data_IF_756739625444
#
_entry.id   IF_756739625444
#
_cell.length_a   1.000
_cell.length_b   1.000
_cell.length_c   1.000
_cell.angle_alpha   90.00
_cell.angle_beta   90.00
_cell.angle_gamma   90.00
#
_symmetry.space_group_name_H-M   'P 1'
#
loop_
_entity.id
_entity.type
_entity.pdbx_description
1 polymer ?
#
# COMPACT_ATOMS: atom_id res chain seq x y z
N UNK A 1 -15.30 -4.72 4.41
CA UNK A 1 -14.23 -3.73 3.36
C UNK A 1 -14.23 -5.07 2.26
N UNK A 2 -13.84 -4.85 1.28
CA UNK A 2 -13.54 -5.98 0.31
C UNK A 2 -12.23 -6.67 0.58
N UNK A 3 -11.46 -6.55 1.47
CA UNK A 3 -10.18 -7.22 1.69
C UNK A 3 -10.01 -8.06 2.98
N UNK A 4 -11.64 -8.26 3.43
CA UNK A 4 -12.10 -9.12 5.03
C UNK A 4 -11.13 -9.03 5.43
N UNK A 5 -10.56 -8.20 6.03
CA UNK A 5 -9.45 -8.02 7.27
C UNK A 5 -10.03 -8.12 8.58
N UNK A 6 -9.13 -9.61 9.38
CA UNK A 6 -9.38 -10.22 10.75
C UNK A 6 -8.17 -9.42 11.25
N UNK A 7 -8.84 -9.90 12.76
CA UNK A 7 -7.47 -9.34 13.90
C UNK A 7 -6.40 -10.62 13.26
N UNK A 8 -5.42 -9.94 13.98
CA UNK A 8 -4.12 -10.75 13.91
C UNK A 8 -3.26 -10.68 12.52
N UNK A 9 -4.00 -10.36 11.42
CA UNK A 9 -3.66 -9.78 10.14
C UNK A 9 -2.75 -9.21 10.14
N UNK A 10 -1.26 -9.10 9.27
CA UNK A 10 -0.44 -8.44 8.71
C UNK A 10 -0.67 -7.85 7.55
N UNK A 11 -1.32 -6.70 7.42
CA UNK A 11 -1.75 -5.91 5.92
C UNK A 11 -0.68 -4.92 5.27
N UNK A 12 -0.85 -4.81 4.70
CA UNK A 12 0.37 -3.94 3.45
C UNK A 12 -0.46 -3.31 2.37
N UNK A 13 -0.30 -1.84 2.51
CA UNK A 13 -0.95 -0.58 1.66
C UNK A 13 0.02 -0.04 0.67
N UNK A 14 0.45 -0.41 -0.19
CA UNK A 14 1.18 -0.09 -1.25
C UNK A 14 0.69 1.43 -1.88
N UNK A 15 0.21 2.24 -1.52
CA UNK A 15 -0.28 3.36 -1.79
C UNK A 15 -1.05 4.10 -0.64
N UNK A 16 -0.08 4.07 0.48
CA UNK A 16 -1.03 4.39 1.70
C UNK A 16 -1.86 5.67 1.62
N UNK A 17 -0.80 6.81 1.03
CA UNK A 17 -1.18 8.26 1.27
C UNK A 17 -2.52 8.58 0.64
N UNK A 18 -3.48 9.57 1.41
CA UNK A 18 -2.88 10.26 2.39
C UNK A 18 -3.39 9.68 3.71
N UNK A 19 -3.89 8.56 3.81
CA UNK A 19 -3.81 7.50 4.73
C UNK A 19 -5.08 6.79 5.17
N UNK A 20 -6.31 7.81 4.58
CA UNK A 20 -7.66 7.32 4.97
C UNK A 20 -8.08 5.59 4.61
N UNK A 21 -7.92 4.73 3.77
CA UNK A 21 -8.08 3.53 4.06
C UNK A 21 -7.19 2.85 4.50
N UNK A 22 -5.23 3.43 5.14
CA UNK A 22 -4.53 2.87 6.22
C UNK A 22 -5.25 2.96 7.58
N UNK A 23 -5.82 4.13 8.05
CA UNK A 23 -6.65 4.35 9.20
C UNK A 23 -7.82 3.07 9.01
N UNK A 24 -8.73 3.15 7.91
CA UNK A 24 -9.72 2.30 8.33
C UNK A 24 -9.23 0.42 8.43
N UNK A 25 -7.85 0.35 7.73
CA UNK A 25 -7.51 -1.19 8.18
C UNK A 25 -7.19 -1.09 10.00
N UNK A 26 -6.51 -0.44 10.29
CA UNK A 26 -6.52 -0.14 11.82
C UNK A 26 -6.92 -0.08 12.48
N UNK A 27 -8.32 0.38 12.33
CA UNK A 27 -9.22 0.70 13.13
C UNK A 27 -9.86 -1.15 12.88
N UNK A 28 -10.24 -1.58 12.12
CA UNK A 28 -10.43 -3.07 11.60
C UNK A 28 -9.33 -4.25 12.29
N UNK A 29 -7.94 -3.95 12.60
CA UNK A 29 -7.56 -4.81 13.23
C UNK A 29 -7.53 -4.72 14.77
N UNK A 30 -8.35 -3.76 14.97
CA UNK A 30 -8.16 -3.95 16.71
C UNK A 30 -6.62 -3.55 16.97
N UNK A 31 -6.56 -4.69 18.44
CA UNK A 31 -5.30 -4.71 19.37
C UNK A 31 -4.26 -6.06 18.81
N UNK A 32 -4.63 -6.60 17.48
CA UNK A 32 -3.70 -7.59 16.87
C UNK A 32 -3.62 -7.32 15.40
N UNK A 33 -2.08 -7.66 14.97
CA UNK A 33 -1.42 -8.03 13.35
C UNK A 33 -1.17 -6.60 13.60
N UNK A 34 -0.50 -5.96 12.09
CA UNK A 34 0.17 -4.97 12.18
C UNK A 34 -0.31 -4.24 10.61
N UNK A 35 0.25 -2.93 10.49
CA UNK A 35 -0.32 -2.56 8.95
C UNK A 35 1.20 -1.78 8.82
N UNK A 36 1.43 -2.01 7.23
CA UNK A 36 3.11 -1.09 6.61
C UNK A 36 2.42 -0.47 5.82
N UNK A 37 2.27 0.52 6.01
CA UNK A 37 1.86 1.86 4.45
C UNK A 37 3.02 2.27 3.99
N UNK A 38 2.75 2.40 2.67
CA UNK A 38 4.15 2.56 1.45
C UNK A 38 3.61 4.05 0.54
N UNK A 39 4.00 4.77 0.34
CA UNK A 39 3.99 5.56 -1.03
C UNK A 39 5.08 6.24 -1.13
N UNK A 40 5.14 6.91 -2.36
CA UNK A 40 6.21 7.57 -2.98
C UNK A 40 6.54 9.32 -2.81
N UNK A 41 5.38 9.64 -2.22
CA UNK A 41 5.20 11.37 -1.87
C UNK A 41 5.26 11.47 -0.44
N UNK A 42 6.40 11.55 -0.13
CA UNK A 42 6.72 12.07 1.36
C UNK A 42 6.26 12.95 2.23
N UNK A 43 5.69 13.78 1.36
CA UNK A 43 4.97 15.07 2.15
C UNK A 43 2.99 14.36 2.00
N UNK A 44 2.86 13.78 1.32
CA UNK A 44 1.47 12.97 1.76
C UNK A 44 1.29 11.84 2.67
N UNK A 45 2.53 11.37 2.73
CA UNK A 45 2.84 10.55 4.15
C UNK A 45 3.16 11.11 5.48
N UNK A 46 3.32 12.20 5.58
CA UNK A 46 3.36 13.37 6.41
C UNK A 46 2.02 13.41 6.89
N UNK A 47 0.84 13.75 6.07
CA UNK A 47 -0.68 13.70 6.23
C UNK A 47 -0.89 12.89 6.89
N UNK A 48 -0.41 11.78 6.00
CA UNK A 48 -0.97 10.13 6.95
C UNK A 48 -0.52 9.98 8.18
N UNK A 49 0.90 10.35 8.54
CA UNK A 49 1.55 10.07 9.87
C UNK A 49 -0.13 11.40 10.83
N UNK A 50 -0.20 12.05 10.30
CA UNK A 50 -0.77 13.23 11.01
C UNK A 50 -2.10 12.79 11.35
N UNK A 51 -2.69 11.92 10.40
CA UNK A 51 -4.15 11.47 10.51
C UNK A 51 -3.61 10.48 11.63
N UNK A 52 -3.24 9.30 11.82
CA UNK A 52 -2.51 8.09 12.69
C UNK A 52 -2.77 8.87 13.84
N UNK A 53 -1.73 10.08 14.19
CA UNK A 53 -1.48 10.80 15.56
C UNK A 53 -2.94 11.26 16.07
N UNK A 54 -3.93 11.81 14.93
CA UNK A 54 -4.80 12.62 15.17
C UNK A 54 -5.86 11.72 16.11
N UNK A 55 -6.31 10.33 15.13
CA UNK A 55 -6.87 9.33 15.71
C UNK A 55 -6.56 8.49 16.77
N UNK A 56 -5.41 8.23 17.07
CA UNK A 56 -4.45 7.06 18.30
C UNK A 56 -4.34 6.07 17.14
N UNK A 57 -4.72 5.86 16.01
CA UNK A 57 -4.58 4.45 15.49
C UNK A 57 -2.96 4.27 15.00
N UNK A 58 -1.87 4.88 15.51
CA UNK A 58 -0.91 4.69 14.42
C UNK A 58 0.11 3.51 15.24
N UNK A 59 -0.54 3.08 16.27
CA UNK A 59 0.88 1.85 17.64
C UNK A 59 1.00 1.23 16.46
N UNK A 60 0.19 0.54 15.69
CA UNK A 60 0.45 -1.09 15.09
C UNK A 60 1.09 -0.78 13.47
N UNK A 61 1.24 0.56 13.51
CA UNK A 61 1.46 0.94 11.92
C UNK A 61 2.87 1.19 11.95
N UNK A 62 3.87 1.42 10.60
CA UNK A 62 5.10 1.72 10.04
C UNK A 62 4.56 1.89 8.71
N UNK A 63 5.16 3.16 8.31
CA UNK A 63 5.21 4.06 7.24
C UNK A 63 6.57 4.11 6.22
N UNK A 64 6.71 4.17 4.87
CA UNK A 64 8.05 3.72 4.72
C UNK A 64 7.28 4.56 3.40
N UNK A 65 8.35 5.63 2.83
CA UNK A 65 8.88 6.22 1.49
C UNK A 65 9.60 5.57 0.81
N UNK A 66 8.80 5.09 -0.49
CA UNK A 66 9.40 4.07 -1.15
C UNK A 66 8.64 3.79 -2.41
N UNK A 67 9.47 3.18 -3.56
CA UNK A 67 8.38 3.06 -4.62
C UNK A 67 7.60 1.84 -4.82
N UNK A 68 6.23 1.74 -4.60
CA UNK A 68 5.82 0.68 -4.21
C UNK A 68 5.85 -0.83 -5.70
N UNK A 69 6.47 -0.69 -6.96
CA UNK A 69 6.99 -1.48 -7.40
C UNK A 69 8.12 -1.99 -7.10
N UNK A 70 9.17 -2.05 -6.54
CA UNK A 70 10.26 -2.34 -5.86
C UNK A 70 10.42 -2.54 -4.29
N UNK A 71 9.32 -2.20 -3.90
CA UNK A 71 9.56 -2.08 -2.53
C UNK A 71 9.17 -3.89 -2.01
N UNK A 72 9.88 -4.45 -0.70
CA UNK A 72 10.35 -5.64 -0.66
C UNK A 72 10.36 -6.47 0.96
N UNK A 73 10.10 -5.35 1.61
CA UNK A 73 9.62 -5.79 2.93
C UNK A 73 8.64 -6.07 3.71
N UNK A 74 8.40 -7.45 4.16
CA UNK A 74 8.26 -8.61 4.61
C UNK A 74 7.35 -7.32 6.12
N UNK A 75 6.05 -8.26 7.27
CA UNK A 75 5.47 -8.09 8.22
C UNK A 75 7.03 -8.28 9.24
N UNK A 76 6.87 -7.06 10.24
CA UNK A 76 7.86 -7.42 11.53
C UNK A 76 7.38 -8.40 12.35
N UNK A 77 8.31 -9.33 13.01
CA UNK A 77 8.07 -9.90 13.72
C UNK A 77 7.03 -11.39 13.37
N UNK A 78 6.87 -11.57 11.77
CA UNK A 78 7.31 -12.93 11.28
C UNK A 78 8.19 -14.24 11.50
N UNK A 79 9.40 -14.07 12.29
CA UNK A 79 10.14 -14.83 12.49
C UNK A 79 10.02 -14.93 14.08
N UNK A 80 9.77 -16.33 14.47
CA UNK A 80 9.24 -16.47 16.05
C UNK A 80 10.51 -16.74 16.37
N UNK A 81 10.77 -16.26 18.17
CA UNK A 81 11.57 -16.69 19.21
C UNK A 81 13.16 -16.90 18.81
N UNK A 82 14.06 -15.84 17.99
CA UNK A 82 15.27 -16.03 18.97
C UNK A 82 15.23 -14.86 20.40
N UNK A 83 15.34 -15.17 21.52
CA UNK A 83 15.30 -15.11 22.85
C UNK A 83 16.90 -14.14 22.84
N UNK A 84 17.19 -12.95 23.21
CA UNK A 84 18.22 -12.40 23.19
C UNK A 84 19.02 -13.40 24.09
N UNK A 85 20.20 -13.84 23.57
CA UNK A 85 21.23 -14.28 24.26
C UNK A 85 22.34 -12.64 25.18
N UNK A 86 21.87 -12.80 26.28
CA UNK A 86 23.15 -11.64 26.91
C UNK A 86 24.34 -12.01 26.83
N UNK A 87 24.98 -11.77 25.57
CA UNK A 87 26.37 -11.55 25.85
C UNK A 87 26.53 -10.29 26.21
N UNK A 88 26.97 -10.18 27.03
CA UNK A 88 27.77 -8.76 27.01
C UNK A 88 29.09 -8.44 26.33
N UNK A 89 28.93 -8.20 24.85
CA UNK A 89 29.44 -7.30 24.41
C UNK A 89 28.72 -5.88 23.73
N UNK A 90 29.57 -4.70 24.17
CA UNK A 90 29.38 -3.71 23.47
C UNK A 90 29.57 -3.27 22.31
N UNK A 91 29.20 -3.83 21.39
CA UNK A 91 28.98 -2.98 20.02
C UNK A 91 27.77 -2.40 19.86
N UNK A 92 28.04 -0.73 19.37
CA UNK A 92 26.91 -0.05 19.47
C UNK A 92 25.69 -0.40 17.69
N UNK A 93 24.86 -1.47 18.50
CA UNK A 93 23.75 -1.43 17.49
C UNK A 93 23.21 -1.14 17.39
N UNK A 94 22.92 -0.16 16.47
CA UNK A 94 21.59 0.88 15.88
C UNK A 94 20.48 0.08 16.41
N UNK A 95 19.57 -0.10 17.36
CA UNK A 95 18.52 -0.76 17.72
C UNK A 95 17.40 0.41 17.67
N UNK A 96 16.33 -0.04 17.11
CA UNK A 96 14.96 0.46 16.73
C UNK A 96 14.54 1.37 18.51
N UNK A 97 14.78 1.95 18.82
CA UNK A 97 14.17 2.81 20.40
C UNK A 97 12.40 3.08 19.73
N UNK A 98 11.70 3.18 21.14
CA UNK A 98 10.03 3.96 21.11
C UNK A 98 10.18 5.35 19.63
N UNK A 99 9.14 4.92 18.66
CA UNK A 99 9.68 6.35 18.23
C UNK A 99 8.95 7.96 18.57
N UNK A 100 9.76 8.52 18.41
CA UNK A 100 9.87 10.34 18.91
C UNK A 100 9.13 11.42 18.27
N UNK A 101 8.55 12.11 17.94
CA UNK A 101 8.29 13.25 16.86
C UNK A 101 9.24 14.29 16.64
N UNK A 102 10.52 13.99 17.95
CA UNK A 102 11.67 15.30 18.05
C UNK A 102 12.97 14.13 16.77
N UNK A 103 13.24 15.32 16.54
CA UNK A 103 14.15 14.80 15.00
C UNK A 103 15.13 14.94 15.67
N UNK A 104 16.26 14.19 16.20
CA UNK A 104 17.87 15.01 16.94
C UNK A 104 18.23 15.89 15.76
N UNK A 105 19.23 16.68 16.69
CA UNK A 105 20.17 17.38 15.81
C UNK A 105 20.24 16.82 15.04
N UNK A 106 21.59 16.18 14.51
CA UNK A 106 22.07 15.44 13.96
C UNK A 106 21.28 14.76 12.54
N UNK A 107 19.81 14.23 12.17
CA UNK A 107 18.94 14.19 11.78
C UNK A 107 18.35 16.08 10.53
N UNK A 108 18.11 16.88 11.72
CA UNK A 108 18.18 18.05 11.32
C UNK A 108 18.88 18.54 10.17
N UNK A 109 20.27 18.09 10.86
CA UNK A 109 21.52 18.84 10.02
C UNK A 109 21.67 17.68 8.49
N UNK A 110 21.23 16.65 8.48
CA UNK A 110 21.33 15.49 7.32
C UNK A 110 19.97 16.16 6.67
N UNK A 111 19.32 16.42 7.09
CA UNK A 111 17.74 16.98 5.98
C UNK A 111 17.79 17.53 5.76
N UNK A 112 19.00 18.64 6.40
CA UNK A 112 18.93 20.46 5.58
C UNK A 112 20.20 20.22 4.38
N UNK A 113 21.11 19.15 4.36
CA UNK A 113 22.22 18.88 3.69
C UNK A 113 21.41 18.16 2.54
N UNK A 114 20.23 17.90 2.39
CA UNK A 114 19.66 16.84 1.37
C UNK A 114 18.80 17.39 0.27
N UNK A 115 18.87 18.75 0.26
CA UNK A 115 18.39 19.82 -0.58
C UNK A 115 16.65 19.68 -0.89
N UNK A 116 15.72 20.11 -1.61
CA UNK A 116 14.83 20.20 -1.85
C UNK A 116 14.20 18.61 -1.78
N UNK A 117 12.70 18.48 -1.74
CA UNK A 117 12.69 16.92 -1.47
C UNK A 117 12.35 16.20 -3.09
N UNK A 118 13.79 15.64 -3.46
CA UNK A 118 13.80 15.11 -4.92
C UNK A 118 12.65 14.01 -5.06
N UNK A 119 12.51 13.95 -6.05
CA UNK A 119 11.24 13.28 -6.39
C UNK A 119 12.03 11.28 -6.20
N UNK A 120 11.51 10.13 -5.21
CA UNK A 120 12.19 9.41 -5.08
C UNK A 120 12.79 8.63 -5.82
N UNK A 121 13.89 8.28 -6.20
CA UNK A 121 14.55 7.36 -7.34
C UNK A 121 14.24 6.00 -7.37
N UNK A 122 13.95 5.16 -8.26
CA UNK A 122 13.51 3.95 -8.37
C UNK A 122 14.96 2.94 -7.57
N UNK A 123 15.61 3.54 -7.40
CA UNK A 123 17.06 2.69 -6.47
C UNK A 123 17.62 3.43 -5.15
N UNK A 124 16.71 3.99 -4.40
CA UNK A 124 16.43 4.07 -3.23
C UNK A 124 15.97 3.66 -2.32
N UNK A 125 16.78 2.77 -1.12
CA UNK A 125 16.14 1.86 -0.47
C UNK A 125 15.29 2.37 0.46
N UNK A 126 13.64 1.82 0.86
CA UNK A 126 12.76 2.20 1.73
C UNK A 126 13.30 3.11 2.88
N UNK A 127 12.60 4.15 2.88
CA UNK A 127 13.07 5.03 3.88
C UNK A 127 11.65 5.18 5.29
N UNK A 128 11.56 4.55 6.42
CA UNK A 128 11.13 4.30 7.84
C UNK A 128 10.76 5.82 8.23
N UNK A 129 9.76 6.35 7.89
CA UNK A 129 9.66 7.99 8.68
C UNK A 129 8.62 7.76 9.61
N UNK A 130 7.91 6.61 9.83
CA UNK A 130 6.75 6.85 11.00
C UNK A 130 6.88 5.15 11.86
N UNK A 131 6.79 4.85 12.89
CA UNK A 131 6.63 3.72 12.92
C UNK A 131 5.57 3.48 14.40
N UNK A 132 4.81 2.86 15.14
CA UNK A 132 4.28 3.03 16.77
C UNK A 132 4.88 1.27 17.24
N UNK A 133 4.50 1.70 18.45
CA UNK A 133 4.84 0.89 19.59
C UNK A 133 5.14 -0.76 19.45
N UNK A 134 3.67 -0.90 19.32
CA UNK A 134 3.42 -2.74 18.66
C UNK A 134 3.47 -2.71 17.18
N UNK A 135 3.86 -1.71 16.40
CA UNK A 135 4.86 -2.11 14.40
C UNK A 135 5.19 -2.96 14.53
N UNK A 136 6.17 -4.03 15.34
CA UNK A 136 7.11 -4.85 15.25
C UNK A 136 8.01 -3.88 15.31
N UNK A 137 8.67 -3.07 14.98
CA UNK A 137 9.73 -2.58 14.82
C UNK A 137 10.87 -1.61 16.08
N UNK A 138 9.60 -1.49 17.27
CA UNK A 138 10.91 -1.72 18.46
C UNK A 138 11.71 -3.11 18.77
N UNK A 139 12.77 -2.51 19.06
CA UNK A 139 13.48 -3.46 19.66
C UNK A 139 14.69 -4.16 18.59
N UNK A 140 14.08 -4.01 17.31
CA UNK A 140 14.75 -4.66 16.14
C UNK A 140 15.85 -3.52 15.42
N UNK A 141 16.90 -4.54 15.20
CA UNK A 141 18.21 -4.12 14.26
C UNK A 141 17.87 -3.49 13.20
N UNK A 142 18.33 -2.47 12.45
CA UNK A 142 18.53 -2.26 10.78
C UNK A 142 18.46 -3.37 10.04
N UNK A 143 19.46 -4.06 10.34
CA UNK A 143 20.00 -5.67 9.73
C UNK A 143 18.77 -6.32 9.03
N UNK A 144 18.27 -6.51 10.38
CA UNK A 144 16.81 -7.34 10.87
C UNK A 144 15.86 -6.62 9.70
N UNK A 145 15.21 -5.38 9.90
CA UNK A 145 14.19 -4.64 9.36
C UNK A 145 14.34 -4.67 7.84
N UNK A 146 15.39 -4.06 7.44
CA UNK A 146 15.94 -4.29 5.84
C UNK A 146 16.14 -5.76 4.94
N UNK A 147 16.23 -6.54 5.98
CA UNK A 147 16.21 -7.73 5.20
C UNK A 147 15.84 -8.43 4.10
N UNK A 148 16.78 -8.73 3.03
CA UNK A 148 15.94 -9.21 2.10
C UNK A 148 15.35 -10.51 2.10
N UNK A 149 14.10 -11.16 1.94
CA UNK A 149 14.19 -12.29 1.96
C UNK A 149 13.84 -13.43 1.14
N UNK A 150 13.77 -14.31 0.79
CA UNK A 150 13.69 -15.12 -0.45
C UNK A 150 12.01 -15.16 -1.00
N UNK A 151 11.73 -15.53 -1.88
CA UNK A 151 10.48 -15.64 -2.61
C UNK A 151 9.59 -16.56 -1.46
N UNK A 152 10.60 -17.82 -1.06
CA UNK A 152 10.28 -18.81 -0.61
C UNK A 152 9.54 -18.16 0.91
N UNK A 153 10.65 -17.43 1.12
CA UNK A 153 10.18 -17.15 3.00
C UNK A 153 9.02 -15.89 3.21
N UNK A 154 8.82 -15.70 1.66
CA UNK A 154 7.99 -14.18 1.71
C UNK A 154 6.64 -15.56 1.13
N UNK A 155 6.71 -16.54 0.67
CA UNK A 155 5.15 -17.63 0.49
C UNK A 155 5.00 -17.67 2.14
N UNK A 156 5.30 -18.14 2.78
CA UNK A 156 4.80 -18.61 4.54
C UNK A 156 4.91 -17.34 5.53
N UNK A 157 5.91 -16.09 5.43
CA UNK A 157 5.85 -15.26 6.42
C UNK A 157 5.66 -13.58 5.62
N UNK A 158 5.21 -13.80 4.51
CA UNK A 158 4.33 -12.67 3.84
C UNK A 158 3.09 -11.87 4.69
N UNK A 159 3.15 -11.10 3.81
CA UNK A 159 1.44 -10.36 4.07
C UNK A 159 0.04 -11.17 3.91
N UNK A 160 -0.78 -11.23 5.17
CA UNK A 160 -2.07 -12.19 4.75
C UNK A 160 -3.09 -11.06 4.14
N UNK A 161 -2.62 -9.71 3.90
CA UNK A 161 -3.48 -8.91 2.99
C UNK A 161 -3.06 -8.37 2.41
N UNK A 162 -2.91 -7.41 0.90
CA UNK A 162 -2.34 -6.88 0.35
C UNK A 162 -3.73 -5.64 -0.37
N UNK A 163 -3.39 -4.06 -0.12
CA UNK A 163 -4.20 -3.48 -0.86
C UNK A 163 -3.21 -2.30 -1.87
N UNK A 164 -3.56 -2.99 -2.91
CA UNK A 164 -3.29 -2.10 -3.86
C UNK A 164 -4.44 -1.33 -4.46
N UNK A 165 -4.53 0.22 -3.80
CA UNK A 165 -5.21 1.29 -4.50
C UNK A 165 -4.28 2.40 -5.49
N UNK A 166 -4.17 1.91 -6.60
CA UNK A 166 -3.22 2.75 -7.22
C UNK A 166 -3.57 3.71 -7.89
N UNK A 167 -2.77 4.41 -8.07
CA UNK A 167 -2.64 6.22 -8.88
C UNK A 167 -3.20 5.22 -10.24
N UNK A 168 -4.56 6.40 -10.61
CA UNK A 168 -5.22 5.93 -11.69
C UNK A 168 -5.13 7.76 -12.42
N UNK A 169 -6.12 7.92 -13.48
CA UNK A 169 -6.36 9.17 -14.13
C UNK A 169 -7.17 10.04 -13.69
N UNK A 170 -7.89 9.63 -12.15
CA UNK A 170 -8.89 10.03 -11.12
C UNK A 170 -10.24 10.57 -12.14
N UNK A 171 -10.88 10.13 -13.77
CA UNK A 171 -11.78 10.17 -14.32
C UNK A 171 -13.14 9.78 -13.88
N UNK A 172 -12.72 8.78 -12.90
CA UNK A 172 -14.48 8.44 -11.80
C UNK A 172 -14.55 9.51 -10.64
N UNK A 173 -13.84 10.65 -10.38
CA UNK A 173 -13.88 11.44 -9.00
C UNK A 173 -14.79 12.34 -9.67
N UNK A 174 -15.61 12.74 -9.64
CA UNK A 174 -16.76 14.10 -9.50
C UNK A 174 -15.93 15.33 -9.01
N UNK A 175 -15.44 14.99 -7.49
CA UNK A 175 -14.53 16.03 -7.26
C UNK A 175 -13.13 16.56 -7.60
N UNK A 176 -12.52 15.35 -8.63
CA UNK A 176 -11.64 15.68 -9.21
C UNK A 176 -12.00 16.36 -10.22
N UNK A 177 -12.62 16.13 -11.08
CA UNK A 177 -13.58 16.76 -12.12
C UNK A 177 -13.51 17.94 -12.39
N UNK A 178 -14.48 18.07 -11.24
CA UNK A 178 -15.17 19.96 -10.57
C UNK A 178 -13.42 20.67 -10.49
N UNK A 179 -12.56 20.09 -9.98
CA UNK A 179 -11.32 20.60 -9.93
C UNK A 179 -10.51 21.31 -11.58
N UNK A 180 -10.85 20.63 -12.63
CA UNK A 180 -10.87 21.39 -13.54
C UNK A 180 -11.36 22.00 -14.24
N UNK A 181 -12.31 22.52 -13.71
CA UNK A 181 -13.03 24.24 -14.26
C UNK A 181 -12.36 25.04 -13.48
N UNK A 182 -11.35 24.82 -12.73
CA UNK A 182 -10.73 25.54 -11.57
C UNK A 182 -9.25 25.73 -12.33
N UNK A 183 -8.63 24.54 -13.29
CA UNK A 183 -7.48 24.57 -13.49
C UNK A 183 -7.37 24.00 -14.93
N UNK A 184 -8.55 24.23 -15.92
CA UNK A 184 -8.30 24.49 -17.23
C UNK A 184 -8.01 23.07 -18.41
N UNK A 185 -8.64 23.88 -19.16
CA UNK A 185 -8.77 22.35 -20.14
C UNK A 185 -7.79 21.79 -20.71
N UNK A 186 -6.34 22.26 -20.58
CA UNK A 186 -4.90 21.90 -20.76
C UNK A 186 -4.80 21.10 -20.11
N UNK A 187 -5.37 21.31 -18.44
CA UNK A 187 -4.41 20.26 -17.71
C UNK A 187 -5.61 19.02 -17.29
N UNK A 188 -6.59 19.32 -17.69
CA UNK A 188 -7.91 18.22 -18.23
C UNK A 188 -7.24 17.67 -19.17
N UNK A 189 -6.82 18.16 -20.42
CA UNK A 189 -6.36 16.69 -21.78
C UNK A 189 -5.78 15.96 -21.12
N UNK A 190 -4.28 16.34 -20.40
CA UNK A 190 -2.70 16.28 -20.17
C UNK A 190 -3.05 14.91 -19.08
N UNK A 191 -4.19 15.40 -18.06
CA UNK A 191 -4.36 14.45 -16.99
C UNK A 191 -5.34 13.15 -17.19
N UNK A 192 -6.46 13.40 -18.14
CA UNK A 192 -7.21 12.62 -18.10
C UNK A 192 -7.79 11.92 -19.71
N UNK A 193 -7.45 12.64 -20.90
CA UNK A 193 -7.26 12.64 -22.25
C UNK A 193 -6.46 12.20 -22.97
N UNK A 194 -4.92 12.12 -21.98
CA UNK A 194 -3.69 11.70 -22.67
C UNK A 194 -2.94 10.31 -22.85
N UNK A 195 -2.99 9.58 -24.05
CA UNK A 195 -2.89 8.49 -24.33
C UNK A 195 -1.49 7.96 -24.16
N UNK A 196 -0.10 8.35 -24.25
CA UNK A 196 0.64 8.05 -23.43
C UNK A 196 1.02 8.01 -21.98
N UNK A 197 0.61 9.25 -21.16
CA UNK A 197 0.19 9.11 -19.53
C UNK A 197 -0.82 7.73 -19.59
N UNK A 198 -1.36 7.24 -19.95
CA UNK A 198 -2.84 6.40 -19.80
C UNK A 198 -1.93 4.77 -19.90
N UNK A 199 -1.31 4.58 -21.08
CA UNK A 199 0.33 3.39 -21.19
C UNK A 199 0.66 3.67 -20.25
N UNK A 200 1.79 4.76 -19.60
CA UNK A 200 2.51 4.59 -18.58
C UNK A 200 1.67 4.45 -17.45
N UNK A 201 0.22 4.89 -16.76
CA UNK A 201 -0.16 4.38 -16.07
C UNK A 201 -0.44 2.46 -15.69
N UNK A 202 -1.32 2.66 -16.96
CA UNK A 202 -1.19 1.02 -17.20
C UNK A 202 0.01 0.01 -16.66
N UNK A 203 0.83 0.11 -17.40
CA UNK A 203 2.39 -0.35 -16.93
C UNK A 203 2.84 -0.17 -15.36
N UNK A 204 2.65 1.09 -14.89
CA UNK A 204 2.59 1.05 -13.29
C UNK A 204 1.47 0.32 -12.13
N UNK A 205 0.42 0.39 -12.83
CA UNK A 205 -0.42 -0.05 -12.00
C UNK A 205 -0.28 -1.51 -12.24
N UNK A 206 -0.16 -2.56 -13.57
CA UNK A 206 0.36 -4.10 -13.20
C UNK A 206 1.63 -4.10 -12.79
N UNK A 207 2.68 -3.43 -12.73
CA UNK A 207 4.00 -3.66 -11.83
C UNK A 207 3.54 -3.62 -9.97
N UNK A 208 2.79 -2.89 -9.92
CA UNK A 208 2.38 -2.36 -8.40
C UNK A 208 1.46 -3.88 -7.96
N UNK A 209 0.43 -3.88 -8.88
CA UNK A 209 -0.19 -5.03 -8.54
C UNK A 209 0.62 -6.45 -8.58
N UNK A 210 1.37 -6.58 -9.30
CA UNK A 210 2.43 -7.81 -9.24
C UNK A 210 3.73 -7.91 -8.43
N UNK A 211 3.84 -6.72 -7.57
CA UNK A 211 5.05 -6.24 -6.74
C UNK A 211 3.55 -6.78 -5.22
N UNK A 212 2.75 -6.48 -5.12
CA UNK A 212 2.12 -6.44 -4.30
C UNK A 212 1.48 -8.02 -4.27
N UNK A 213 0.96 -8.68 -4.93
CA UNK A 213 1.20 -10.16 -4.74
C UNK A 213 2.02 -10.82 -4.55
N UNK A 214 3.65 -10.88 -5.17
CA UNK A 214 4.11 -11.39 -4.58
C UNK A 214 4.62 -11.18 -3.51
N UNK A 215 4.59 -9.99 -2.73
CA UNK A 215 4.44 -10.01 -1.11
C UNK A 215 3.16 -10.65 -0.15
N UNK A 216 2.42 -11.23 -0.57
CA UNK A 216 1.26 -11.71 -0.91
C UNK A 216 2.04 -13.06 -0.05
N UNK A 217 1.75 -13.52 1.33
CA UNK A 217 1.62 -14.92 1.68
C UNK A 217 0.62 -16.44 0.67
N UNK A 218 1.13 -17.23 0.54
CA UNK A 218 -0.02 -18.46 0.21
C UNK A 218 -1.30 -18.06 0.87
N UNK A 219 -2.34 -18.38 0.42
CA UNK A 219 -3.44 -18.41 0.96
C UNK A 219 -3.78 -16.67 1.78
N UNK A 220 -3.35 -15.64 1.01
CA UNK A 220 -3.40 -13.92 1.68
C UNK A 220 -4.39 -13.55 0.33
N UNK A 221 -5.07 -12.60 0.22
CA UNK A 221 -5.82 -11.96 0.30
C UNK A 221 -5.15 -10.87 -0.33
N UNK A 222 -5.25 -10.07 -1.77
CA UNK A 222 -5.46 -9.12 -2.50
C UNK A 222 -6.06 -8.43 -3.27
N UNK A 223 -6.49 -6.83 -2.96
CA UNK A 223 -7.43 -6.18 -3.45
C UNK A 223 -7.04 -5.01 -3.94
N UNK A 224 -7.43 -5.12 -5.66
CA UNK A 224 -6.78 -4.02 -6.51
C UNK A 224 -7.83 -2.76 -6.45
N UNK A 225 -7.85 -1.83 -6.37
CA UNK A 225 -8.59 -0.74 -6.52
C UNK A 225 -8.17 0.30 -7.19
N UNK A 226 -8.90 1.03 -8.17
CA UNK A 226 -8.58 2.19 -8.93
C UNK A 226 -9.99 3.53 -8.39
N UNK A 227 -9.84 4.65 -9.07
CA UNK A 227 -10.99 5.50 -9.21
C UNK A 227 -11.47 5.82 -9.93
N UNK A 228 -10.86 4.87 -11.38
CA UNK A 228 -10.94 5.36 -12.81
C UNK A 228 -12.04 4.29 -13.04
N UNK A 229 -12.66 4.72 -14.11
CA UNK A 229 -13.99 4.37 -15.28
C UNK A 229 -13.33 3.42 -16.19
N UNK A 230 -12.24 4.09 -16.86
CA UNK A 230 -11.39 3.51 -17.79
C UNK A 230 -10.99 2.14 -18.09
N UNK A 231 -11.43 1.29 -18.74
CA UNK A 231 -11.11 0.13 -18.84
C UNK A 231 -9.78 -0.72 -18.96
N UNK A 232 -9.23 -0.20 -19.71
CA UNK A 232 -7.52 0.07 -19.58
C UNK A 232 -6.85 0.07 -18.43
N UNK A 233 -7.34 0.54 -17.28
CA UNK A 233 -6.57 1.17 -16.04
C UNK A 233 -7.33 -0.01 -15.03
N UNK A 234 -8.53 -0.60 -15.39
CA UNK A 234 -8.95 -1.94 -14.70
C UNK A 234 -8.94 -3.01 -15.13
N UNK A 235 -9.59 -3.74 -16.35
CA UNK A 235 -10.15 -5.09 -16.78
C UNK A 235 -9.31 -5.21 -17.34
N UNK A 236 -8.46 -4.41 -18.34
CA UNK A 236 -7.17 -5.13 -19.26
C UNK A 236 -5.83 -4.94 -18.05
N UNK A 237 -5.57 -4.18 -16.42
CA UNK A 237 -4.53 -4.42 -15.98
C UNK A 237 -5.09 -6.26 -15.62
N UNK A 238 -6.10 -6.23 -14.81
CA UNK A 238 -6.57 -7.87 -13.97
C UNK A 238 -6.21 -8.90 -15.28
N UNK A 239 -6.74 -8.32 -16.67
CA UNK A 239 -6.96 -10.35 -17.98
C UNK A 239 -5.32 -9.77 -18.27
N UNK A 240 -4.21 -9.16 -18.03
CA UNK A 240 -2.76 -9.06 -18.47
C UNK A 240 -2.05 -9.70 -16.85
N UNK A 241 -2.36 -9.33 -15.80
CA UNK A 241 -1.91 -9.36 -14.50
C UNK A 241 -2.28 -11.59 -14.80
N UNK A 242 -3.44 -11.66 -14.46
CA UNK A 242 -3.81 -13.75 -14.61
C UNK A 242 -3.26 -14.32 -15.63
N UNK A 243 -3.22 -13.43 -16.67
CA UNK A 243 -2.24 -14.19 -17.71
C UNK A 243 -0.60 -14.61 -17.19
N UNK A 244 -0.11 -13.85 -16.57
CA UNK A 244 1.30 -13.30 -16.27
C UNK A 244 1.64 -14.40 -15.01
N UNK A 245 0.44 -14.55 -14.23
CA UNK A 245 0.88 -15.10 -12.37
C UNK A 245 -0.87 -16.13 -12.84
N UNK A 246 0.23 -17.37 -12.73
CA UNK A 246 -0.28 -18.30 -12.40
C UNK A 246 -1.36 -18.95 -11.65
N UNK A 247 -0.49 -18.36 -10.17
CA UNK A 247 -0.61 -18.51 -8.81
C UNK A 247 -2.02 -17.74 -8.55
N UNK A 248 -2.14 -17.13 -8.97
CA UNK A 248 -3.61 -15.63 -8.88
C UNK A 248 -4.78 -16.31 -9.08
N UNK A 249 -6.06 -16.31 -8.44
CA UNK A 249 -7.25 -16.61 -8.93
C UNK A 249 -7.79 -15.37 -8.33
N UNK A 250 -8.88 -15.06 -9.04
CA UNK A 250 -9.79 -13.99 -9.01
C UNK A 250 -11.21 -14.92 -8.26
N UNK A 251 -11.27 -13.97 -6.85
CA UNK A 251 -12.20 -13.96 -5.91
C UNK A 251 -13.50 -13.74 -5.63
N UNK A 252 -14.86 -13.84 -5.85
CA UNK A 252 -15.55 -13.31 -5.36
C UNK A 252 -15.82 -12.38 -4.14
N UNK A 253 -15.98 -11.43 -3.82
CA UNK A 253 -16.25 -10.61 -2.71
C UNK A 253 -18.07 -10.80 -2.07
N UNK A 254 -17.84 -11.48 -1.38
CA UNK A 254 -19.05 -11.88 -0.68
C UNK A 254 -20.39 -10.99 -0.02
N UNK A 255 -20.15 -9.60 -0.22
CA UNK A 255 -20.31 -8.57 0.55
C UNK A 255 -21.20 -7.66 -0.33
N UNK A 256 -20.26 -8.16 -2.02
CA UNK A 256 -20.53 -6.94 -3.02
C UNK A 256 -21.98 -7.23 -3.57
N UNK A 257 -22.75 -8.96 -2.92
CA UNK A 257 -24.57 -8.99 -3.36
C UNK A 257 -24.82 -7.76 -2.44
N UNK A 258 -24.68 -7.13 -1.78
CA UNK A 258 -25.37 -6.39 -1.00
C UNK A 258 -24.81 -4.81 -1.73
N UNK A 259 -23.90 -4.48 -2.30
CA UNK A 259 -23.50 -3.24 -2.83
C UNK A 259 -24.28 -2.86 -3.93
N UNK A 260 -24.22 -1.23 -4.04
CA UNK A 260 -25.30 -0.98 -5.38
C UNK A 260 -23.84 -0.85 -6.54
N UNK A 261 -23.68 -2.20 -6.78
CA UNK A 261 -22.25 -2.10 -7.56
C UNK A 261 -22.76 -2.66 -8.88
N UNK A 262 -22.16 -2.68 -10.18
CA UNK A 262 -22.35 -3.27 -11.80
C UNK A 262 -21.01 -4.56 -11.52
N UNK A 263 -21.11 -5.35 -12.12
CA UNK A 263 -20.09 -6.37 -12.51
C UNK A 263 -19.33 -5.46 -13.64
N UNK A 264 -18.15 -5.65 -13.53
CA UNK A 264 -17.24 -5.50 -14.60
C UNK A 264 -17.25 -6.44 -15.69
N UNK A 265 -16.26 -5.74 -17.13
CA UNK A 265 -16.27 -6.85 -18.06
C UNK A 265 -15.43 -8.39 -17.87
N UNK A 266 -14.85 -8.40 -16.73
CA UNK A 266 -14.15 -9.55 -16.42
C UNK A 266 -14.96 -9.65 -15.21
N UNK A 267 -15.66 -11.30 -15.12
CA UNK A 267 -16.11 -11.90 -13.95
C UNK A 267 -15.86 -11.78 -12.95
N UNK A 268 -16.07 -11.89 -11.24
CA UNK A 268 -15.77 -11.21 -10.59
C UNK A 268 -14.94 -10.05 -9.77
N UNK A 269 -15.35 -9.15 -11.06
CA UNK A 269 -14.71 -7.58 -10.67
C UNK A 269 -15.92 -6.61 -10.59
N UNK A 270 -15.54 -5.63 -9.80
CA UNK A 270 -17.14 -5.09 -9.47
C UNK A 270 -16.52 -3.37 -10.04
N UNK A 271 -17.77 -2.76 -10.38
CA UNK A 271 -17.53 -1.71 -10.74
C UNK A 271 -18.72 -0.10 -10.33
N UNK A 272 -18.31 0.61 -9.60
CA UNK A 272 -19.60 1.65 -9.07
C UNK A 272 -19.08 2.61 -9.79
N UNK A 273 -20.36 3.20 -10.19
CA UNK A 273 -20.95 4.62 -10.76
C UNK A 273 -21.36 5.23 -10.35
N UNK A 274 -21.76 6.88 -10.85
CA UNK A 274 -22.90 7.69 -10.18
C UNK A 274 -24.46 7.64 -10.37
N UNK A 275 -24.53 6.77 -11.78
CA UNK A 275 -25.93 6.60 -11.62
C UNK A 275 -26.09 5.24 -11.15
N UNK A 276 -25.43 4.63 -10.76
CA UNK A 276 -25.75 2.97 -10.30
C UNK A 276 -25.45 3.40 -9.21
N UNK A 277 -24.72 4.17 -8.38
CA UNK A 277 -24.29 3.35 -7.04
C UNK A 277 -24.45 4.67 -6.27
N UNK A 278 -24.45 6.01 -6.48
CA UNK A 278 -24.51 7.50 -6.32
C UNK A 278 -23.25 7.79 -5.37
N UNK A 279 -22.03 7.10 -6.04
CA UNK A 279 -20.69 7.71 -5.35
C UNK A 279 -19.73 7.42 -6.85
N UNK A 280 -18.74 8.29 -6.12
CA UNK A 280 -17.97 8.49 -7.32
C UNK A 280 -17.50 6.75 -7.76
N UNK A 281 -16.89 7.17 -9.01
CA UNK A 281 -16.11 6.35 -10.09
C UNK A 281 -15.35 5.00 -9.10
N UNK A 282 -15.14 4.13 -9.13
CA UNK A 282 -14.84 2.72 -8.42
C UNK A 282 -14.51 1.57 -8.66
N UNK A 283 -13.76 0.85 -8.64
CA UNK A 283 -13.13 -0.49 -9.72
C UNK A 283 -12.44 -1.40 -8.31
N UNK A 284 -12.80 -2.29 -8.30
CA UNK A 284 -12.86 -3.19 -7.07
C UNK A 284 -12.22 -4.88 -8.19
N UNK A 285 -11.48 -5.29 -7.51
CA UNK A 285 -10.59 -6.46 -7.71
C UNK A 285 -9.89 -7.22 -6.80
N UNK A 286 -10.66 -8.64 -6.52
CA UNK A 286 -10.16 -9.47 -5.19
C UNK A 286 -9.24 -10.39 -5.66
N UNK A 287 -8.02 -10.60 -5.27
CA UNK A 287 -7.41 -12.16 -5.80
C UNK A 287 -7.06 -12.66 -4.60
N UNK A 288 -6.70 -14.36 -4.22
CA UNK A 288 -6.29 -14.45 -3.32
C UNK A 288 -4.71 -15.52 -4.28
N UNK A 289 -3.83 -15.79 -3.69
CA UNK A 289 -2.53 -16.74 -3.76
C UNK A 289 -2.54 -18.01 -3.11
N UNK A 290 -2.50 -19.30 -4.28
CA UNK A 290 -2.73 -20.44 -4.42
C UNK A 290 -1.34 -21.31 -4.31
N UNK A 291 -1.82 -22.04 -3.59
CA UNK A 291 0.15 -22.99 -3.60
C UNK A 291 -0.05 -23.85 -4.49
N UNK A 292 0.61 -23.40 -5.49
CA UNK A 292 1.10 -24.26 -6.94
C UNK A 292 2.51 -24.54 -6.79
#
# INVERSE_FOLDING_TARGET
MALNISAGDHVLDLCAAPGAKLCMILDLLGDSGSVTGVDVARHRLAACRTMLQKYSLGDRCRLFVADGVTFSLIPAGSCSDSKPCESDLTEKVDIFKEWTSRRTWKERKKARKSGPPQLVSRSQPPELIYYGRHSGVVGLTKEDLYKIVSDREIMSSGYNKVLVDAECTHDGSVKHIQKFEHWGWKTLQRRVLDAERTDNLHVLQLSLLTNGFRLLKVGGSLVYSTCSLTVAQNEDVIEQFLKENASAELQEIDAARSWPCKGGRVEKTWRFDPLTSQTSGLFVAKFTKLAI
#
